data_IF_257485956322
#
_entry.id   IF_257485956322
#
_cell.length_a   1.000
_cell.length_b   1.000
_cell.length_c   1.000
_cell.angle_alpha   90.00
_cell.angle_beta   90.00
_cell.angle_gamma   90.00
#
_symmetry.space_group_name_H-M   'P 1'
#
loop_
_entity.id
_entity.type
_entity.pdbx_description
1 polymer ?
#
# COMPACT_ATOMS: atom_id res chain seq x y z
N UNK A 1 -21.68 3.28 -6.53
CA UNK A 1 -20.71 3.57 -5.81
C UNK A 1 -19.99 1.60 -5.75
N UNK A 2 -18.95 1.37 -6.44
CA UNK A 2 -18.36 0.58 -6.30
C UNK A 2 -17.78 -0.47 -5.38
N UNK A 3 -18.21 -1.57 -4.59
CA UNK A 3 -17.58 -2.08 -3.38
C UNK A 3 -15.98 -2.00 -3.11
N UNK A 4 -15.79 -1.23 -2.15
CA UNK A 4 -14.36 -1.04 -2.38
C UNK A 4 -13.72 -2.38 -1.63
N UNK A 5 -14.48 -3.15 -0.95
CA UNK A 5 -13.87 -4.08 -0.33
C UNK A 5 -13.85 -5.14 -1.52
N UNK A 6 -14.25 -5.09 -2.52
CA UNK A 6 -14.68 -6.39 -3.35
C UNK A 6 -13.01 -6.10 -4.46
N UNK A 7 -12.60 -4.87 -4.20
CA UNK A 7 -11.52 -4.73 -4.98
C UNK A 7 -10.17 -5.23 -4.51
N UNK A 8 -10.29 -5.02 -3.25
CA UNK A 8 -9.19 -5.57 -2.34
C UNK A 8 -9.28 -6.70 -2.18
N UNK A 9 -10.07 -7.71 -2.01
CA UNK A 9 -9.86 -8.68 -1.84
C UNK A 9 -9.79 -10.25 -3.23
N UNK A 10 -10.35 -9.50 -4.61
CA UNK A 10 -10.63 -9.99 -5.92
C UNK A 10 -9.90 -8.94 -6.90
N UNK A 11 -8.83 -7.65 -6.25
CA UNK A 11 -8.65 -6.83 -7.56
C UNK A 11 -7.58 -7.01 -7.77
N UNK A 12 -7.25 -6.80 -9.47
CA UNK A 12 -5.96 -6.76 -10.33
C UNK A 12 -4.94 -6.16 -9.28
N UNK A 13 -3.65 -6.15 -9.25
CA UNK A 13 -2.68 -5.35 -7.96
C UNK A 13 -2.36 -3.76 -8.19
N UNK A 14 -2.82 -3.59 -9.91
CA UNK A 14 -2.89 -2.47 -10.48
C UNK A 14 -4.01 -1.78 -9.59
N UNK A 15 -5.35 -1.88 -9.36
CA UNK A 15 -6.29 -1.57 -8.45
C UNK A 15 -6.04 -1.04 -7.80
N UNK A 16 -5.35 -1.71 -6.75
CA UNK A 16 -4.77 -1.47 -5.39
C UNK A 16 -3.89 -0.27 -5.24
N UNK A 17 -2.55 -0.94 -5.93
CA UNK A 17 -2.42 0.41 -6.32
C UNK A 17 -2.64 2.29 -6.47
N UNK A 18 -3.82 2.03 -7.96
CA UNK A 18 -4.49 3.40 -8.32
C UNK A 18 -5.19 3.53 -6.53
N UNK A 19 -5.89 2.58 -6.24
CA UNK A 19 -6.52 3.46 -4.76
C UNK A 19 -5.46 3.84 -4.18
N UNK A 20 -3.79 3.73 -3.25
CA UNK A 20 -3.59 3.92 -2.53
C UNK A 20 -3.04 5.18 -3.04
N UNK A 21 -2.39 5.42 -4.11
CA UNK A 21 -2.42 6.51 -4.96
C UNK A 21 -3.50 7.92 -4.90
N UNK A 22 -4.31 7.40 -4.87
CA UNK A 22 -5.21 8.31 -4.83
C UNK A 22 -6.19 8.50 -3.23
N UNK A 23 -6.28 7.30 -2.34
CA UNK A 23 -7.05 7.60 -0.92
C UNK A 23 -5.83 7.28 -0.71
N UNK A 24 -5.37 8.29 0.78
CA UNK A 24 -4.40 8.23 1.94
C UNK A 24 -4.98 7.21 2.83
N UNK A 25 -6.50 6.62 2.69
CA UNK A 25 -7.26 6.77 4.05
C UNK A 25 -7.98 5.70 3.46
N UNK A 26 -8.73 4.46 4.29
CA UNK A 26 -9.60 3.29 4.28
C UNK A 26 -10.42 4.37 4.66
N UNK A 27 -12.44 3.77 3.39
CA UNK A 27 -13.48 4.33 3.83
C UNK A 27 -14.36 2.65 3.99
N UNK A 28 -15.21 2.73 5.25
CA UNK A 28 -15.43 3.69 6.50
C UNK A 28 -14.12 3.22 7.52
N UNK A 29 -13.66 4.48 7.68
CA UNK A 29 -12.77 4.80 9.43
C UNK A 29 -11.50 5.11 9.27
N UNK A 30 -11.13 5.84 8.07
CA UNK A 30 -10.08 6.60 7.98
C UNK A 30 -8.75 6.00 7.79
N UNK A 31 -8.16 4.61 8.32
CA UNK A 31 -7.06 3.97 8.36
C UNK A 31 -6.26 4.32 7.40
N UNK A 32 -4.89 5.19 8.01
CA UNK A 32 -4.29 4.79 6.74
C UNK A 32 -3.52 3.42 5.62
N UNK A 33 -3.29 3.96 4.59
CA UNK A 33 -3.19 2.66 3.51
C UNK A 33 -1.78 2.83 2.84
N UNK A 34 -1.17 1.26 2.90
CA UNK A 34 0.12 1.42 2.58
C UNK A 34 -0.19 0.46 1.05
N UNK A 35 0.79 0.43 -0.08
CA UNK A 35 0.59 -0.24 -0.93
C UNK A 35 1.92 -1.83 -0.66
N UNK A 36 1.49 -2.74 -0.65
CA UNK A 36 2.50 -3.94 -0.53
C UNK A 36 3.10 -4.42 -1.46
N UNK A 37 4.33 -4.70 -2.37
CA UNK A 37 4.87 -4.99 -3.17
C UNK A 37 5.00 -6.68 -3.20
N UNK A 38 5.58 -6.92 -4.13
CA UNK A 38 5.98 -8.71 -4.68
C UNK A 38 6.92 -8.96 -4.32
N UNK A 39 7.75 -8.31 -3.31
CA UNK A 39 9.35 -8.49 -2.67
C UNK A 39 8.93 -8.61 -0.79
N UNK A 40 7.67 -8.04 -0.80
CA UNK A 40 7.20 -8.01 1.38
C UNK A 40 7.34 -6.61 1.61
N UNK A 41 8.08 -5.67 0.09
CA UNK A 41 8.59 -4.64 0.74
C UNK A 41 6.67 -3.60 1.21
N UNK A 42 6.99 -2.26 1.47
CA UNK A 42 5.22 -1.71 1.35
C UNK A 42 6.00 -0.01 1.55
N UNK A 43 5.04 0.33 0.38
CA UNK A 43 5.26 1.71 -0.20
C UNK A 43 4.02 2.81 0.87
N UNK A 44 4.38 3.95 1.23
CA UNK A 44 3.25 5.12 1.55
C UNK A 44 3.06 5.53 0.22
N UNK A 45 1.55 6.27 0.25
CA UNK A 45 1.33 6.91 -0.57
C UNK A 45 1.56 7.93 -1.22
N UNK A 46 2.36 8.76 -0.44
CA UNK A 46 3.43 9.44 -1.45
C UNK A 46 4.16 8.67 -2.32
N UNK A 47 5.05 7.74 -1.83
CA UNK A 47 5.95 7.35 -2.46
C UNK A 47 5.15 6.08 -3.82
N UNK A 48 3.85 6.06 -3.54
CA UNK A 48 3.17 5.45 -4.80
C UNK A 48 2.92 6.14 -5.94
N UNK A 49 2.52 7.65 -5.50
CA UNK A 49 2.41 8.70 -6.36
C UNK A 49 3.51 9.16 -7.03
N UNK A 50 4.91 9.78 -6.38
CA UNK A 50 6.00 10.35 -7.47
C UNK A 50 6.67 8.98 -8.09
N UNK A 51 6.76 7.76 -7.44
CA UNK A 51 6.90 6.24 -8.39
C UNK A 51 5.73 6.08 -9.08
N UNK A 52 5.22 6.13 -9.95
CA UNK A 52 4.00 5.05 -10.33
C UNK A 52 4.46 5.30 -11.59
N UNK A 53 5.26 6.18 -12.35
CA UNK A 53 5.97 5.44 -13.36
C UNK A 53 6.68 4.43 -13.32
N UNK A 54 7.46 4.07 -12.17
CA UNK A 54 7.99 2.90 -11.79
C UNK A 54 7.19 1.94 -11.37
N UNK A 55 6.15 2.13 -10.62
CA UNK A 55 5.59 1.00 -10.33
C UNK A 55 4.51 0.37 -11.36
N UNK A 56 3.92 1.30 -12.80
CA UNK A 56 3.23 0.83 -13.30
C UNK A 56 4.06 -0.18 -14.64
N UNK A 57 5.37 0.26 -14.45
CA UNK A 57 6.38 -0.36 -15.39
C UNK A 57 6.96 -1.61 -15.07
N UNK A 58 6.88 -1.56 -13.64
CA UNK A 58 7.23 -2.66 -12.89
C UNK A 58 6.43 -4.35 -13.07
N UNK A 59 4.72 -3.52 -12.79
CA UNK A 59 3.89 -4.19 -13.08
C UNK A 59 3.64 -4.98 -14.51
N UNK A 60 4.39 -3.83 -15.37
CA UNK A 60 3.68 -4.37 -16.86
C UNK A 60 4.77 -5.48 -17.33
N UNK A 61 5.85 -5.39 -16.86
CA UNK A 61 7.25 -5.87 -17.26
C UNK A 61 7.58 -7.68 -16.42
N UNK A 62 7.03 -7.94 -15.13
CA UNK A 62 6.62 -8.21 -13.98
C UNK A 62 8.12 -8.35 -13.29
N UNK A 63 8.89 -7.66 -13.60
CA UNK A 63 10.44 -7.69 -12.65
C UNK A 63 10.12 -7.15 -11.20
N UNK A 64 11.02 -7.48 -10.25
CA UNK A 64 10.86 -7.59 -9.01
C UNK A 64 11.88 -6.50 -8.71
N UNK A 65 11.37 -4.92 -8.87
CA UNK A 65 12.62 -3.67 -8.30
C UNK A 65 12.46 -3.35 -7.56
N UNK A 66 11.83 -3.90 -6.32
CA UNK A 66 10.55 -3.52 -5.20
C UNK A 66 10.02 -1.95 -5.53
N UNK A 67 9.08 -2.25 -6.75
CA UNK A 67 8.12 -1.23 -7.03
C UNK A 67 6.59 -2.24 -7.44
N UNK A 68 7.06 -2.92 -7.74
CA UNK A 68 5.85 -3.95 -8.55
C UNK A 68 4.60 -4.45 -7.47
N UNK A 69 3.56 -4.01 -7.75
CA UNK A 69 1.82 -3.81 -6.80
C UNK A 69 1.96 -5.25 -6.30
N UNK A 70 1.93 -5.84 -5.56
CA UNK A 70 1.15 -7.13 -5.32
C UNK A 70 -0.17 -6.78 -4.29
N UNK A 71 -0.51 -6.04 -3.22
CA UNK A 71 -1.53 -5.93 -2.49
C UNK A 71 -1.86 -4.66 -1.85
N UNK A 72 -2.60 -4.03 -0.93
CA UNK A 72 -2.67 -2.86 -0.15
C UNK A 72 -3.40 -3.65 1.44
N UNK A 73 -2.97 -2.82 2.21
CA UNK A 73 -2.71 -3.18 3.69
C UNK A 73 -3.35 -1.75 4.33
N UNK A 74 -4.02 -1.87 5.53
CA UNK A 74 -4.38 -0.89 6.03
C UNK A 74 -3.85 -1.04 7.26
N UNK A 75 -3.76 0.11 8.19
CA UNK A 75 -3.61 0.25 9.80
C UNK A 75 -4.33 -0.72 10.66
N UNK A 76 -5.36 -1.21 10.59
CA UNK A 76 -6.64 -1.99 10.76
C UNK A 76 -6.05 -3.31 10.88
N UNK A 77 -5.32 -4.04 9.54
CA UNK A 77 -4.48 -4.94 9.07
C UNK A 77 -3.90 -5.74 9.81
N UNK A 78 -3.06 -4.67 11.12
CA UNK A 78 -1.67 -4.92 11.78
C UNK A 78 -1.56 -4.22 13.15
N UNK A 79 -1.19 -5.24 13.67
CA UNK A 79 -0.74 -4.27 14.71
C UNK A 79 0.86 -3.74 15.28
N UNK A 80 1.64 -4.17 14.14
CA UNK A 80 3.03 -3.66 13.66
C UNK A 80 2.88 -2.43 13.48
N UNK A 81 4.41 -1.65 13.90
CA UNK A 81 4.68 -0.67 12.66
C UNK A 81 5.37 -0.63 11.60
N UNK A 82 4.66 0.04 10.87
CA UNK A 82 4.92 -0.42 9.14
C UNK A 82 5.90 0.95 8.39
N UNK A 83 6.72 0.70 8.20
CA UNK A 83 7.83 1.68 7.48
C UNK A 83 8.01 1.60 6.21
N UNK A 84 7.56 2.76 5.37
CA UNK A 84 7.76 2.97 3.69
C UNK A 84 9.46 2.40 3.49
N UNK A 85 9.44 1.21 2.21
CA UNK A 85 10.58 1.33 2.24
C UNK A 85 11.71 2.46 1.25
N UNK A 86 11.11 3.01 0.69
CA UNK A 86 11.63 4.36 -0.32
C UNK A 86 12.00 5.81 0.33
N UNK A 87 11.33 6.21 1.67
CA UNK A 87 11.33 7.24 2.53
C UNK A 87 11.80 6.96 3.15
N UNK A 88 11.71 5.59 4.04
CA UNK A 88 11.86 5.24 5.52
C UNK A 88 10.94 6.32 6.56
N UNK A 89 9.67 6.42 6.11
CA UNK A 89 8.77 7.45 7.07
C UNK A 89 7.80 6.15 7.89
N UNK A 90 7.48 6.40 8.99
CA UNK A 90 6.24 5.40 9.42
C UNK A 90 4.90 5.45 9.28
N UNK A 91 4.13 4.70 8.33
CA UNK A 91 2.96 4.51 7.52
C UNK A 91 1.93 4.50 8.99
N UNK A 92 2.44 3.37 9.73
CA UNK A 92 1.35 2.81 10.58
C UNK A 92 1.82 2.98 12.20
N UNK A 93 1.91 3.65 13.27
CA UNK A 93 2.07 3.76 14.32
C UNK A 93 1.97 2.36 15.07
N UNK A 94 2.81 1.69 15.18
CA UNK A 94 2.76 -0.01 15.96
C UNK A 94 2.04 0.23 17.37
N UNK A 95 1.12 -0.47 17.57
CA UNK A 95 0.75 -0.47 19.23
C UNK A 95 1.78 -1.09 20.04
N UNK A 96 2.68 -0.33 20.72
CA UNK A 96 3.31 -0.99 21.73
C UNK A 96 3.05 -0.70 22.95
N UNK A 97 2.57 -2.02 23.65
CA UNK A 97 2.01 -1.70 25.41
C UNK A 97 3.13 -1.62 26.07
N UNK A 98 3.88 -0.43 26.25
CA UNK A 98 5.19 -0.03 26.88
C UNK A 98 4.50 0.50 28.24
N UNK A 99 3.65 0.05 29.25
CA UNK A 99 3.71 0.26 30.38
C UNK A 99 4.19 1.57 31.03
#
# INVERSE_FOLDING_TARGET
MRNYMEALQHGHPMAAARMVRRERYAWPGGYALALVTTDGGVLCPDCVRDQWASVSWSHRVGCSDGFRPAAVTAECDTDEGVTCDHCSRVIFEGFSDED
#
